data_IF_123419624886
#
_entry.id   IF_123419624886
#
_cell.length_a   1.000
_cell.length_b   1.000
_cell.length_c   1.000
_cell.angle_alpha   90.00
_cell.angle_beta   90.00
_cell.angle_gamma   90.00
#
_symmetry.space_group_name_H-M   'P 1'
#
loop_
_entity.id
_entity.type
_entity.pdbx_description
1 polymer ?
#
# COMPACT_ATOMS: atom_id res chain seq x y z
N UNK A 1 -25.47 -20.24 -0.19
CA UNK A 1 -24.33 -19.61 0.49
C UNK A 1 -23.80 -18.95 1.99
N UNK A 2 -24.77 -18.42 2.88
CA UNK A 2 -24.40 -18.39 4.02
C UNK A 2 -23.76 -19.46 4.69
N UNK A 3 -24.21 -20.91 4.25
CA UNK A 3 -23.24 -22.12 5.00
C UNK A 3 -22.18 -22.38 4.17
N UNK A 4 -21.73 -22.01 2.88
CA UNK A 4 -20.16 -22.51 2.97
C UNK A 4 -19.25 -20.84 3.45
N UNK A 5 -20.06 -19.86 3.81
CA UNK A 5 -19.59 -18.91 4.41
C UNK A 5 -18.90 -19.28 5.75
N UNK A 6 -20.00 -19.64 6.92
CA UNK A 6 -19.73 -20.26 7.56
C UNK A 6 -18.63 -21.37 7.90
N UNK A 7 -18.70 -22.22 7.38
CA UNK A 7 -17.74 -23.35 6.77
C UNK A 7 -16.30 -22.72 6.60
N UNK A 8 -15.97 -21.72 5.78
CA UNK A 8 -14.96 -21.42 5.17
C UNK A 8 -14.21 -20.31 6.60
N UNK A 9 -15.43 -19.36 7.14
CA UNK A 9 -15.16 -19.21 8.46
C UNK A 9 -14.22 -19.81 9.82
N UNK A 10 -14.59 -21.41 9.67
CA UNK A 10 -14.13 -21.56 10.81
C UNK A 10 -12.59 -22.46 10.18
N UNK A 11 -12.36 -22.17 9.32
CA UNK A 11 -10.88 -22.06 9.25
C UNK A 11 -9.92 -21.06 9.89
N UNK A 12 -8.70 -21.36 10.37
CA UNK A 12 -8.24 -19.89 11.00
C UNK A 12 -7.33 -19.14 10.22
N UNK A 13 -6.94 -20.12 9.09
CA UNK A 13 -5.98 -18.99 7.78
C UNK A 13 -6.86 -18.18 7.23
N UNK A 14 -8.51 -18.53 6.95
CA UNK A 14 -9.38 -17.27 6.61
C UNK A 14 -9.21 -16.38 7.48
N UNK A 15 -9.72 -16.59 8.62
CA UNK A 15 -9.84 -15.46 9.68
C UNK A 15 -8.26 -14.50 9.51
N UNK A 16 -7.35 -15.33 10.11
CA UNK A 16 -6.29 -14.21 9.76
C UNK A 16 -5.93 -13.70 8.48
N UNK A 17 -6.01 -13.94 7.60
CA UNK A 17 -6.37 -12.99 5.88
C UNK A 17 -7.68 -11.70 6.00
N UNK A 18 -8.24 -12.31 6.53
CA UNK A 18 -9.54 -11.42 6.34
C UNK A 18 -8.67 -10.03 7.64
N UNK A 19 -8.40 -10.58 8.92
CA UNK A 19 -7.92 -9.70 9.97
C UNK A 19 -6.98 -8.81 9.41
N UNK A 20 -5.73 -9.55 8.49
CA UNK A 20 -4.55 -8.91 8.12
C UNK A 20 -4.66 -8.03 7.42
N UNK A 21 -6.02 -8.35 5.73
CA UNK A 21 -6.38 -7.71 5.03
C UNK A 21 -7.24 -6.12 5.24
N UNK A 22 -7.89 -6.39 6.21
CA UNK A 22 -8.30 -5.47 7.15
C UNK A 22 -7.12 -4.33 7.57
N UNK A 23 -6.49 -4.71 8.33
CA UNK A 23 -5.47 -3.78 8.46
C UNK A 23 -4.83 -3.04 8.11
N UNK A 24 -4.35 -3.69 6.96
CA UNK A 24 -3.52 -3.19 5.65
C UNK A 24 -4.12 -1.92 4.90
N UNK A 25 -5.08 -2.95 4.58
CA UNK A 25 -6.53 -1.70 3.84
C UNK A 25 -6.34 -0.94 4.88
N UNK A 26 -6.78 -0.30 6.02
CA UNK A 26 -6.86 0.99 6.52
C UNK A 26 -5.37 1.30 6.94
N UNK A 27 -4.37 0.75 7.17
CA UNK A 27 -3.51 1.47 7.19
C UNK A 27 -2.84 2.62 5.82
N UNK A 28 -2.59 1.41 4.61
CA UNK A 28 -2.87 1.96 3.53
C UNK A 28 -3.30 2.97 3.22
N UNK A 29 -4.48 3.10 3.03
CA UNK A 29 -5.60 4.03 2.91
C UNK A 29 -5.18 5.35 3.63
N UNK A 30 -4.85 4.90 4.84
CA UNK A 30 -4.24 6.34 6.12
C UNK A 30 -3.54 7.32 5.23
N UNK A 31 -2.40 6.69 5.23
CA UNK A 31 -1.34 6.90 4.27
C UNK A 31 -1.64 7.78 2.77
N UNK A 32 -2.51 7.02 2.23
CA UNK A 32 -3.23 7.09 0.67
C UNK A 32 -3.17 8.52 0.66
N UNK A 33 -3.96 9.11 1.43
CA UNK A 33 -4.47 10.03 1.14
C UNK A 33 -3.49 11.70 1.34
N UNK A 34 -2.47 11.42 2.25
CA UNK A 34 -1.57 11.90 2.23
C UNK A 34 -0.56 11.66 0.94
N UNK A 35 -0.17 10.80 0.23
CA UNK A 35 0.55 10.83 -0.62
C UNK A 35 0.30 11.30 -2.09
N UNK A 36 -0.96 10.94 -2.15
CA UNK A 36 -2.00 11.70 -3.26
C UNK A 36 -1.84 13.30 -3.32
N UNK A 37 -2.29 13.83 -2.13
CA UNK A 37 -2.16 15.06 -1.87
C UNK A 37 -1.21 15.49 -2.06
N UNK A 38 0.10 15.14 -1.83
CA UNK A 38 1.63 15.39 -1.93
C UNK A 38 2.38 15.31 -3.45
N UNK A 39 1.47 14.33 -4.18
CA UNK A 39 2.25 13.88 -5.26
C UNK A 39 2.83 12.97 -5.61
N UNK A 40 2.88 12.16 -4.57
CA UNK A 40 3.55 10.72 -4.72
C UNK A 40 2.84 9.58 -4.60
N UNK A 41 1.59 9.44 -5.57
CA UNK A 41 0.54 8.50 -5.32
C UNK A 41 1.47 7.18 -6.20
N UNK A 42 2.76 6.92 -6.99
CA UNK A 42 3.07 5.77 -7.31
C UNK A 42 4.19 5.48 -6.04
N UNK A 43 4.21 5.61 -5.28
CA UNK A 43 5.19 5.30 -4.45
C UNK A 43 5.19 4.14 -3.38
N UNK A 44 3.62 3.52 -3.39
CA UNK A 44 3.20 2.22 -3.14
C UNK A 44 3.85 1.14 -4.05
N UNK A 45 3.69 1.48 -5.29
CA UNK A 45 4.31 0.91 -6.33
C UNK A 45 5.59 0.93 -7.06
N UNK A 46 6.29 1.95 -6.93
CA UNK A 46 8.25 1.78 -7.02
C UNK A 46 8.45 1.51 -5.60
N UNK A 47 8.41 1.53 -4.31
CA UNK A 47 8.44 0.81 -3.14
C UNK A 47 8.41 -0.74 -3.40
N UNK A 48 7.49 -0.99 -3.42
CA UNK A 48 6.97 -2.28 -3.78
C UNK A 48 8.07 -3.48 -4.57
N UNK A 49 8.38 -2.55 -6.29
CA UNK A 49 9.21 -3.45 -7.02
C UNK A 49 10.58 -3.30 -6.64
N UNK A 50 10.88 -1.62 -5.81
CA UNK A 50 12.18 -1.79 -4.95
C UNK A 50 12.53 -2.93 -3.88
N UNK A 51 11.66 -3.19 -3.90
CA UNK A 51 11.45 -4.28 -2.33
C UNK A 51 11.84 -5.60 -2.84
N UNK A 52 11.15 -5.51 -4.56
CA UNK A 52 11.51 -7.40 -5.16
C UNK A 52 12.76 -7.14 -5.55
N UNK A 53 12.76 -5.84 -6.36
CA UNK A 53 14.59 -6.38 -6.53
C UNK A 53 15.43 -6.05 -5.38
N UNK A 54 15.06 -6.00 -4.25
CA UNK A 54 16.10 -5.71 -3.47
C UNK A 54 16.01 -7.48 -2.75
N UNK A 55 14.81 -7.88 -2.91
CA UNK A 55 14.89 -9.33 -2.41
C UNK A 55 15.75 -10.54 -3.69
N UNK A 56 15.41 -10.15 -4.99
CA UNK A 56 16.12 -10.73 -6.19
C UNK A 56 17.73 -10.70 -5.74
N UNK A 57 18.25 -9.62 -5.13
CA UNK A 57 19.54 -9.30 -4.79
C UNK A 57 19.94 -10.31 -3.58
N UNK A 58 19.25 -9.94 -2.61
CA UNK A 58 19.37 -11.43 -1.17
C UNK A 58 19.58 -12.06 -1.39
N UNK A 59 18.50 -13.16 -2.96
CA UNK A 59 18.22 -14.08 -2.68
C UNK A 59 19.65 -15.10 -3.86
N UNK A 60 19.80 -14.12 -4.98
CA UNK A 60 21.42 -14.34 -5.94
C UNK A 60 22.54 -14.15 -4.66
N UNK A 61 22.52 -13.51 -3.78
CA UNK A 61 23.49 -14.01 -2.62
C UNK A 61 23.42 -15.18 -1.45
N UNK A 62 22.95 -15.66 -1.37
CA UNK A 62 22.69 -16.98 -0.62
C UNK A 62 22.47 -16.43 0.48
N UNK A 63 21.79 -15.47 0.96
CA UNK A 63 21.89 -14.82 2.48
C UNK A 63 20.37 -15.19 3.32
N UNK A 64 20.76 -16.22 4.22
CA UNK A 64 19.89 -16.81 5.08
C UNK A 64 19.12 -15.92 5.75
N UNK A 65 19.32 -14.62 5.84
CA UNK A 65 18.10 -13.46 6.48
C UNK A 65 17.58 -12.42 5.97
N UNK A 66 16.65 -12.67 4.88
CA UNK A 66 16.38 -11.91 3.41
C UNK A 66 15.78 -10.64 4.28
N UNK A 67 14.90 -10.89 5.18
CA UNK A 67 13.93 -9.77 6.00
C UNK A 67 14.35 -8.24 6.47
N UNK A 68 15.42 -8.50 7.47
CA UNK A 68 15.81 -7.23 7.61
C UNK A 68 17.03 -6.35 6.46
N UNK A 69 17.16 -7.11 5.56
CA UNK A 69 17.91 -6.70 4.40
C UNK A 69 17.00 -5.81 3.54
N UNK A 70 16.07 -6.58 2.96
CA UNK A 70 15.11 -5.90 2.11
C UNK A 70 14.84 -4.59 3.20
N UNK A 71 14.44 -5.05 4.40
CA UNK A 71 13.89 -3.83 5.10
C UNK A 71 14.50 -2.62 5.26
N UNK A 72 15.65 -2.54 5.17
CA UNK A 72 16.80 -1.79 5.19
C UNK A 72 16.85 -1.19 3.71
N UNK A 73 17.21 -1.96 2.83
CA UNK A 73 17.15 -1.22 1.14
C UNK A 73 15.75 -0.39 1.34
N UNK A 74 14.88 -1.11 1.24
CA UNK A 74 13.62 -0.38 0.93
C UNK A 74 13.69 0.81 1.72
N UNK A 75 13.62 1.04 3.33
CA UNK A 75 13.58 2.21 3.95
C UNK A 75 14.45 3.35 3.32
N UNK A 76 15.92 2.66 3.27
CA UNK A 76 17.09 3.64 2.51
C UNK A 76 16.33 3.98 1.28
N UNK A 77 15.63 3.53 0.05
CA UNK A 77 15.27 3.80 -1.04
C UNK A 77 13.96 4.70 -0.85
N UNK A 78 13.23 4.26 0.29
CA UNK A 78 12.11 5.18 0.50
C UNK A 78 12.37 6.74 0.79
N UNK A 79 13.49 6.52 1.65
CA UNK A 79 14.20 7.79 2.01
C UNK A 79 14.95 9.15 1.30
N UNK A 80 15.23 8.26 0.14
CA UNK A 80 16.15 8.71 -1.15
C UNK A 80 14.78 9.25 -1.85
N UNK A 81 13.53 8.58 -2.45
CA UNK A 81 13.22 9.03 -3.45
C UNK A 81 12.14 10.06 -2.23
N UNK A 82 11.51 10.23 -1.08
CA UNK A 82 10.86 10.91 -1.04
C UNK A 82 11.13 12.47 -0.63
N UNK A 83 12.92 12.80 0.15
CA UNK A 83 14.07 13.44 -0.73
C UNK A 83 14.51 14.20 -1.58
N UNK A 84 14.86 13.14 -2.55
CA UNK A 84 14.81 13.72 -4.00
C UNK A 84 13.50 14.14 -4.54
N UNK A 85 12.70 13.79 -4.78
CA UNK A 85 11.09 13.98 -5.14
C UNK A 85 10.50 15.71 -4.40
N UNK A 86 11.62 16.30 -3.92
CA UNK A 86 11.07 17.69 -2.94
C UNK A 86 12.76 18.40 -3.88
N UNK A 87 13.50 18.23 -3.72
CA UNK A 87 14.74 18.79 -4.31
C UNK A 87 14.59 19.19 -6.48
N UNK A 88 13.64 17.91 -7.11
CA UNK A 88 14.39 17.86 -8.25
C UNK A 88 13.39 18.51 -9.12
N UNK A 89 13.93 18.79 -10.48
CA UNK A 89 12.84 19.43 -11.30
C UNK A 89 12.43 18.26 -11.82
N UNK A 90 12.55 17.11 -11.86
CA UNK A 90 11.45 16.29 -12.68
C UNK A 90 10.69 15.99 -11.14
N UNK A 91 9.32 15.69 -11.60
CA UNK A 91 8.15 15.47 -10.89
C UNK A 91 8.34 14.56 -10.60
N UNK A 92 8.02 14.15 -9.23
CA UNK A 92 8.56 13.18 -8.21
C UNK A 92 7.66 11.52 -8.70
N UNK A 93 6.50 11.90 -9.13
CA UNK A 93 6.06 10.72 -9.61
C UNK A 93 6.44 10.01 -10.80
N UNK A 94 7.32 10.93 -11.57
CA UNK A 94 7.78 10.25 -12.72
C UNK A 94 9.00 9.83 -12.04
N UNK A 95 9.97 10.04 -11.54
CA UNK A 95 11.04 9.55 -10.77
C UNK A 95 10.71 8.49 -10.42
N UNK A 96 9.98 8.39 -9.28
CA UNK A 96 9.10 7.00 -8.91
C UNK A 96 8.94 5.64 -9.66
N UNK A 97 8.11 6.08 -10.97
CA UNK A 97 7.75 4.96 -11.65
C UNK A 97 9.20 4.68 -12.65
N UNK A 98 10.52 5.38 -12.76
CA UNK A 98 11.59 5.06 -13.44
C UNK A 98 12.00 3.68 -12.23
N UNK A 99 12.24 4.57 -11.15
CA UNK A 99 12.84 3.61 -10.11
C UNK A 99 12.11 2.31 -9.77
N UNK A 100 10.86 2.32 -10.06
CA UNK A 100 9.91 0.68 -10.38
C UNK A 100 10.25 0.02 -11.01
N UNK A 101 10.26 0.33 -12.64
CA UNK A 101 10.56 -0.31 -13.38
C UNK A 101 11.99 -0.33 -13.80
N UNK A 102 12.86 0.60 -13.40
CA UNK A 102 14.16 -0.57 -13.19
C UNK A 102 14.32 -1.21 -12.52
N UNK A 103 13.93 -1.03 -10.90
CA UNK A 103 13.99 -2.09 -10.22
C UNK A 103 13.83 -4.01 -10.08
N UNK A 104 12.22 -3.53 -10.88
CA UNK A 104 11.81 -5.02 -11.20
C UNK A 104 12.44 -5.58 -12.71
N UNK A 105 12.84 -4.71 -13.66
CA UNK A 105 13.51 -5.49 -14.49
C UNK A 105 15.02 -5.68 -14.35
N UNK A 106 15.72 -4.92 -13.36
CA UNK A 106 17.18 -5.40 -12.76
C UNK A 106 16.67 -6.63 -11.75
N UNK A 107 15.93 -6.91 -10.90
CA UNK A 107 15.64 -7.72 -10.31
C UNK A 107 15.27 -9.41 -10.88
N UNK A 108 14.12 -8.95 -11.97
CA UNK A 108 13.50 -9.89 -12.77
C UNK A 108 15.16 -10.66 -13.40
N UNK A 109 15.50 -10.05 -14.22
CA UNK A 109 17.70 -10.47 -14.90
C UNK A 109 18.13 -10.73 -13.73
N UNK A 110 18.10 -10.43 -12.34
CA UNK A 110 19.14 -11.46 -11.49
C UNK A 110 18.61 -12.60 -11.11
N UNK A 111 17.32 -12.68 -10.99
CA UNK A 111 16.83 -13.79 -10.19
C UNK A 111 16.64 -14.77 -11.66
N UNK A 112 16.76 -14.34 -13.28
CA UNK A 112 16.92 -15.33 -14.20
C UNK A 112 18.46 -15.43 -14.34
N UNK A 113 19.16 -15.43 -14.41
CA UNK A 113 21.10 -15.34 -14.45
C UNK A 113 21.57 -16.29 -13.46
N UNK A 114 20.95 -15.59 -11.82
CA UNK A 114 21.36 -16.52 -10.73
C UNK A 114 20.45 -17.35 -10.05
N UNK A 115 19.62 -17.68 -9.97
CA UNK A 115 18.73 -18.63 -9.59
C UNK A 115 18.30 -19.91 -10.41
N UNK A 116 18.65 -20.83 -9.47
CA UNK A 116 18.22 -22.30 -10.01
C UNK A 116 16.47 -22.50 -10.19
N UNK A 117 15.69 -21.75 -9.59
CA UNK A 117 14.28 -22.05 -9.29
C UNK A 117 13.69 -22.63 -10.72
N UNK A 118 12.94 -23.61 -10.73
CA UNK A 118 12.29 -23.96 -12.01
C UNK A 118 11.10 -23.43 -11.95
N UNK A 119 10.53 -22.61 -11.46
CA UNK A 119 9.30 -21.83 -11.96
C UNK A 119 9.63 -20.71 -11.69
N UNK A 120 10.19 -19.42 -12.09
CA UNK A 120 10.28 -18.00 -12.30
C UNK A 120 9.33 -17.51 -11.95
N UNK A 121 8.49 -17.81 -13.52
CA UNK A 121 7.78 -16.70 -13.70
C UNK A 121 6.55 -16.53 -12.50
N UNK A 122 6.60 -17.99 -11.68
CA UNK A 122 5.27 -18.43 -10.47
C UNK A 122 6.04 -17.08 -9.54
N UNK A 123 7.33 -17.58 -8.71
CA UNK A 123 8.04 -16.41 -7.71
C UNK A 123 7.57 -15.32 -7.97
N UNK A 124 7.43 -14.82 -9.60
CA UNK A 124 7.00 -12.89 -9.58
C UNK A 124 5.79 -12.70 -9.38
N UNK A 125 5.38 -14.04 -10.21
CA UNK A 125 3.64 -13.87 -10.38
C UNK A 125 2.80 -13.63 -8.66
N UNK A 126 3.35 -14.66 -7.79
CA UNK A 126 3.04 -14.73 -6.27
C UNK A 126 3.65 -13.38 -5.91
N UNK A 127 4.55 -12.36 -5.97
CA UNK A 127 5.22 -11.16 -4.96
C UNK A 127 4.70 -9.77 -5.67
N UNK A 128 3.63 -10.63 -6.92
CA UNK A 128 2.89 -9.61 -7.61
C UNK A 128 1.28 -9.34 -6.91
N UNK A 129 0.66 -10.81 -6.90
CA UNK A 129 -0.41 -10.90 -6.82
C UNK A 129 -0.58 -11.39 -5.30
N UNK A 130 0.07 -11.75 -4.97
CA UNK A 130 -0.15 -12.29 -3.56
C UNK A 130 -1.02 -13.07 -3.21
N UNK A 131 -1.35 -14.04 -4.43
CA UNK A 131 -2.26 -15.44 -4.30
C UNK A 131 -2.24 -16.00 -3.22
N UNK A 132 -0.80 -16.60 -2.69
CA UNK A 132 -0.63 -17.82 -1.96
C UNK A 132 -0.37 -17.67 -0.27
N UNK A 133 0.42 -16.44 -0.17
CA UNK A 133 0.86 -15.88 1.32
C UNK A 133 -0.07 -15.57 2.25
N UNK A 134 -1.51 -14.96 1.82
CA UNK A 134 -2.60 -14.51 2.94
C UNK A 134 -3.30 -15.80 2.83
N UNK A 135 -2.91 -16.71 2.48
CA UNK A 135 -3.53 -17.83 3.20
C UNK A 135 -2.66 -19.26 4.34
N UNK A 136 -1.51 -18.51 4.01
CA UNK A 136 -0.61 -19.75 4.73
C UNK A 136 0.57 -18.27 5.80
N UNK A 137 -0.56 -17.51 6.01
CA UNK A 137 0.03 -16.38 7.56
C UNK A 137 0.33 -16.88 8.39
N UNK A 138 1.65 -17.00 9.16
CA UNK A 138 2.09 -17.72 10.25
C UNK A 138 0.96 -16.47 11.66
N UNK A 139 0.84 -17.30 12.69
CA UNK A 139 0.50 -16.23 13.66
C UNK A 139 1.41 -15.22 14.11
N UNK A 140 2.77 -15.11 13.97
CA UNK A 140 3.73 -14.43 13.73
C UNK A 140 3.19 -13.07 13.44
N UNK A 141 3.20 -13.52 12.00
CA UNK A 141 3.43 -12.42 11.00
C UNK A 141 1.81 -11.56 10.99
N UNK A 142 0.12 -12.12 11.69
CA UNK A 142 -0.46 -11.75 11.62
C UNK A 142 -0.49 -10.42 13.03
N UNK A 143 -0.11 -11.06 14.65
CA UNK A 143 0.59 -10.37 15.19
C UNK A 143 1.58 -8.93 14.92
N UNK A 144 2.74 -9.25 13.83
CA UNK A 144 3.47 -8.23 13.74
C UNK A 144 3.06 -7.38 12.60
N UNK A 145 1.88 -7.54 11.79
CA UNK A 145 0.62 -6.74 11.30
C UNK A 145 -0.05 -5.72 12.01
N UNK A 146 -0.92 -6.98 13.45
CA UNK A 146 -1.50 -6.40 14.30
C UNK A 146 -1.15 -4.65 14.83
N UNK A 147 0.47 -5.53 15.49
CA UNK A 147 1.40 -3.68 16.27
C UNK A 147 1.50 -3.17 15.66
N UNK A 148 2.12 -3.18 14.26
CA UNK A 148 2.24 -2.34 12.88
C UNK A 148 0.81 -1.81 12.83
N UNK A 149 -0.51 -2.32 12.73
CA UNK A 149 -0.95 -1.08 12.00
C UNK A 149 -1.59 -0.23 13.47
N UNK A 150 -1.98 -0.79 14.71
CA UNK A 150 -1.97 0.06 16.10
C UNK A 150 -1.11 1.24 16.11
N UNK A 151 0.50 0.72 15.84
CA UNK A 151 1.56 1.79 16.09
C UNK A 151 1.19 3.26 15.09
N UNK A 152 0.71 2.41 13.70
CA UNK A 152 0.56 3.61 12.52
C UNK A 152 -0.85 4.21 12.58
N UNK A 153 -1.56 3.60 13.33
CA UNK A 153 -2.68 4.55 13.53
C UNK A 153 -2.59 5.76 14.72
N UNK A 154 -1.84 4.77 15.90
CA UNK A 154 -1.68 5.88 16.92
C UNK A 154 -0.69 7.14 16.75
N UNK A 155 0.56 6.93 15.72
CA UNK A 155 1.46 7.72 15.12
C UNK A 155 0.37 8.75 13.95
N UNK A 156 -0.84 8.40 13.74
CA UNK A 156 -1.59 9.21 12.39
C UNK A 156 -2.47 10.10 13.64
N UNK A 157 -2.95 9.51 14.42
CA UNK A 157 -3.71 10.43 15.28
C UNK A 157 -2.81 11.61 16.05
N UNK A 158 -1.61 11.24 16.91
CA UNK A 158 -1.04 11.72 17.97
C UNK A 158 -0.40 13.22 16.49
N UNK A 159 -0.28 12.72 15.63
CA UNK A 159 0.51 14.01 15.11
C UNK A 159 -0.49 13.94 13.33
N UNK A 160 -1.61 13.93 13.60
CA UNK A 160 -2.54 14.63 12.70
C UNK A 160 -2.30 16.32 11.89
N UNK A 161 -2.09 16.54 13.27
CA UNK A 161 -1.81 18.19 13.15
C UNK A 161 -0.93 18.92 12.32
N UNK A 162 0.20 18.09 12.59
CA UNK A 162 1.45 17.95 12.02
C UNK A 162 1.77 17.93 10.69
N UNK A 163 0.69 16.23 10.19
CA UNK A 163 1.25 15.80 8.74
C UNK A 163 -0.12 16.76 8.24
N UNK A 164 -0.78 17.31 8.95
CA UNK A 164 -2.18 18.02 7.80
C UNK A 164 -1.07 19.32 7.53
N UNK A 165 -0.52 19.94 8.47
CA UNK A 165 0.28 20.86 8.02
C UNK A 165 1.27 20.85 6.78
N UNK A 166 1.93 19.53 7.21
CA UNK A 166 3.21 19.41 5.70
C UNK A 166 2.83 19.14 4.91
N UNK A 167 1.43 18.57 4.61
CA UNK A 167 0.87 18.02 3.08
C UNK A 167 0.34 19.08 2.51
N UNK A 168 -0.13 20.42 3.36
CA UNK A 168 -1.06 20.83 2.64
C UNK A 168 -0.02 22.28 2.07
N UNK A 169 1.05 23.04 3.39
CA UNK A 169 1.92 24.05 3.27
C UNK A 169 3.34 23.69 4.06
N UNK A 170 4.13 22.65 2.93
CA UNK A 170 5.50 22.56 3.49
C UNK A 170 6.35 23.63 3.69
N UNK A 171 6.33 24.64 3.12
CA UNK A 171 7.05 26.27 2.98
C UNK A 171 6.52 26.74 4.34
N UNK A 172 5.17 27.03 4.60
CA UNK A 172 4.06 27.43 5.73
C UNK A 172 4.68 26.79 6.97
N UNK A 173 4.75 25.29 6.98
CA UNK A 173 4.86 24.56 7.91
C UNK A 173 6.32 24.39 8.63
N UNK A 174 7.06 24.70 7.84
CA UNK A 174 8.46 25.42 8.15
C UNK A 174 9.25 26.53 8.52
N UNK A 175 8.52 27.60 7.98
CA UNK A 175 8.18 29.13 8.78
C UNK A 175 7.24 29.05 10.20
N UNK A 176 6.46 28.59 10.32
CA UNK A 176 5.89 28.26 12.06
C UNK A 176 6.26 26.98 12.90
N UNK A 177 7.88 27.04 12.63
CA UNK A 177 8.91 26.42 13.38
C UNK A 177 8.81 24.68 13.54
N UNK A 178 7.58 24.19 12.59
CA UNK A 178 7.72 22.63 12.31
C UNK A 178 8.75 21.97 11.21
N UNK A 179 9.54 21.48 11.62
CA UNK A 179 10.96 20.65 11.55
C UNK A 179 9.91 19.38 10.49
N UNK A 180 9.72 20.16 9.00
CA UNK A 180 8.86 19.75 7.72
C UNK A 180 9.71 18.25 7.25
N UNK A 181 11.24 18.38 7.27
CA UNK A 181 11.88 17.60 6.90
C UNK A 181 12.01 16.34 7.78
N UNK A 182 11.66 16.41 9.18
CA UNK A 182 11.58 15.39 10.16
C UNK A 182 10.12 14.24 9.71
N UNK A 183 9.15 15.13 9.81
CA UNK A 183 7.96 14.49 9.35
C UNK A 183 7.66 13.64 7.88
N UNK A 184 8.33 14.49 6.71
CA UNK A 184 8.48 13.80 5.38
C UNK A 184 9.25 12.60 5.78
N UNK A 185 10.44 12.35 6.74
CA UNK A 185 10.90 11.71 7.07
C UNK A 185 10.19 10.14 7.85
N UNK A 186 9.60 10.65 8.86
CA UNK A 186 8.21 9.93 9.41
C UNK A 186 7.71 9.02 8.35
N UNK A 187 6.90 9.89 7.66
CA UNK A 187 6.31 9.56 6.39
C UNK A 187 6.67 8.47 5.30
N UNK A 188 7.60 8.86 4.94
CA UNK A 188 8.55 7.94 4.58
C UNK A 188 8.80 6.74 4.95
N UNK A 189 9.49 6.21 6.19
CA UNK A 189 9.64 5.34 6.86
C UNK A 189 8.27 4.45 7.34
N UNK A 190 7.30 5.04 7.59
CA UNK A 190 6.14 4.40 7.83
C UNK A 190 5.91 3.84 6.68
N UNK A 191 5.15 4.39 5.73
CA UNK A 191 4.75 3.91 4.37
C UNK A 191 5.57 2.63 3.69
N UNK A 192 7.32 3.04 3.86
CA UNK A 192 8.11 2.07 3.70
C UNK A 192 8.06 0.50 4.44
N UNK A 193 7.68 0.74 5.49
CA UNK A 193 7.81 -0.57 6.12
C UNK A 193 6.36 -1.18 5.97
N UNK A 194 4.77 -0.61 6.02
CA UNK A 194 3.89 -0.86 5.53
C UNK A 194 3.56 -1.76 4.32
N UNK A 195 4.40 -1.03 3.20
CA UNK A 195 4.80 -1.16 2.12
C UNK A 195 4.96 -2.50 1.87
N UNK A 196 6.57 -2.71 2.67
CA UNK A 196 7.26 -3.97 2.28
C UNK A 196 6.19 -5.31 2.83
N UNK A 197 5.92 -5.03 4.01
CA UNK A 197 5.05 -6.07 4.75
C UNK A 197 3.41 -6.30 4.21
N UNK A 198 3.05 -5.26 3.82
CA UNK A 198 2.09 -5.40 2.65
C UNK A 198 2.27 -6.22 1.50
N UNK A 199 3.46 -5.83 0.74
CA UNK A 199 4.21 -6.74 -0.28
C UNK A 199 4.14 -8.45 0.38
N UNK A 200 4.43 -8.56 1.03
CA UNK A 200 5.14 -10.04 1.43
C UNK A 200 3.41 -10.27 1.91
N UNK A 201 2.80 -9.95 2.22
CA UNK A 201 1.79 -10.61 3.03
C UNK A 201 0.06 -10.42 1.86
N UNK A 202 -0.39 -9.72 0.82
CA UNK A 202 -0.78 -9.07 -0.32
C UNK A 202 -0.59 -9.10 -1.53
N UNK A 203 0.83 -8.72 -1.66
CA UNK A 203 1.37 -8.56 -3.28
C UNK A 203 1.67 -6.97 -3.12
N UNK A 204 2.29 -6.58 -4.41
CA UNK A 204 2.98 -5.28 -5.09
C UNK A 204 1.33 -4.62 -5.34
N UNK A 205 1.03 -5.26 -6.24
CA UNK A 205 -0.26 -4.58 -7.21
C UNK A 205 -1.70 -4.17 -6.20
N UNK A 206 -1.67 -4.65 -5.00
CA UNK A 206 -2.76 -4.72 -4.19
C UNK A 206 -2.35 -3.45 -3.25
N UNK A 207 -1.38 -3.43 -2.74
CA UNK A 207 -0.62 -2.18 -2.03
C UNK A 207 -0.81 -1.22 -2.98
N UNK A 208 -0.52 -0.93 -4.67
CA UNK A 208 -0.20 -0.04 -5.05
C UNK A 208 -1.98 0.76 -5.37
N UNK A 209 -2.94 -0.41 -5.49
CA UNK A 209 -4.35 0.01 -5.46
C UNK A 209 -4.86 0.71 -4.18
N UNK A 210 -4.81 0.01 -2.75
CA UNK A 210 -5.16 0.55 -2.02
C UNK A 210 -4.60 1.74 -0.81
N UNK A 211 -3.15 2.17 -2.06
CA UNK A 211 -2.94 3.74 -1.77
C UNK A 211 -3.38 4.88 -2.51
N UNK A 212 -3.99 4.10 -3.90
CA UNK A 212 -4.14 5.38 -4.69
C UNK A 212 -5.91 5.51 -4.67
N UNK A 213 -6.56 4.08 -4.91
CA UNK A 213 -8.23 3.90 -5.01
C UNK A 213 -9.00 4.72 -3.41
N UNK A 214 -8.87 3.85 -3.07
CA UNK A 214 -9.73 4.53 -2.01
C UNK A 214 -9.86 5.98 -1.57
N UNK A 215 -8.72 6.76 -1.72
CA UNK A 215 -8.33 8.10 -1.54
C UNK A 215 -8.87 8.72 -2.28
N UNK A 216 -8.87 8.81 -4.02
CA UNK A 216 -9.14 8.94 -5.12
C UNK A 216 -10.91 9.16 -5.06
N UNK A 217 -11.24 7.95 -4.55
CA UNK A 217 -12.49 8.13 -4.43
C UNK A 217 -13.32 8.38 -3.12
N UNK A 218 -12.70 8.76 -1.83
CA UNK A 218 -13.50 9.34 -1.10
C UNK A 218 -12.97 11.26 -1.46
N UNK A 219 -11.94 11.60 -1.93
CA UNK A 219 -12.03 12.86 -2.67
C UNK A 219 -12.75 13.28 -3.73
N UNK A 220 -13.08 12.54 -4.66
CA UNK A 220 -14.34 12.85 -5.02
C UNK A 220 -15.70 13.86 -4.35
N UNK A 221 -16.14 12.39 -3.39
CA UNK A 221 -17.04 12.81 -2.85
C UNK A 221 -17.28 14.02 -1.65
N UNK A 222 -15.85 14.07 -0.97
CA UNK A 222 -15.34 15.13 0.52
C UNK A 222 -14.61 15.68 0.06
N UNK A 223 -14.57 17.14 0.53
CA UNK A 223 -13.74 17.96 -0.09
C UNK A 223 -12.98 18.64 1.73
N UNK A 224 -13.25 18.28 2.86
CA UNK A 224 -12.35 17.99 3.98
C UNK A 224 -11.67 17.19 4.29
N UNK A 225 -10.12 17.06 4.47
CA UNK A 225 -8.92 16.18 5.03
C UNK A 225 -9.79 15.19 5.54
N UNK A 226 -10.34 15.53 6.68
CA UNK A 226 -10.79 14.62 7.72
C UNK A 226 -11.78 13.69 7.49
N UNK A 227 -12.50 14.55 6.29
CA UNK A 227 -13.74 13.30 5.92
C UNK A 227 -12.79 12.50 4.54
N UNK A 228 -12.45 13.09 4.00
CA UNK A 228 -11.54 12.14 2.96
C UNK A 228 -10.93 11.25 3.68
N UNK A 229 -9.83 11.63 5.11
CA UNK A 229 -9.58 10.57 5.71
C UNK A 229 -10.02 9.33 6.34
N UNK A 230 -11.30 9.50 6.59
CA UNK A 230 -12.12 8.49 7.90
C UNK A 230 -12.77 8.11 6.82
N UNK A 231 -13.31 8.72 5.36
CA UNK A 231 -14.35 7.74 4.32
C UNK A 231 -13.56 6.73 3.39
N UNK A 232 -12.07 7.70 3.04
CA UNK A 232 -10.91 6.70 2.56
C UNK A 232 -10.72 5.67 2.92
N UNK A 233 -10.27 5.03 4.31
CA UNK A 233 -10.53 4.17 5.43
C UNK A 233 -11.91 3.32 5.44
N UNK A 234 -12.99 4.09 5.48
CA UNK A 234 -14.44 3.12 5.25
C UNK A 234 -14.36 2.08 4.18
N UNK A 235 -13.92 3.06 3.14
CA UNK A 235 -14.16 2.78 1.60
C UNK A 235 -13.13 1.54 1.54
N UNK A 236 -12.15 1.49 1.76
CA UNK A 236 -10.85 0.53 2.16
C UNK A 236 -11.14 -0.64 2.51
N UNK A 237 -11.99 -0.50 3.51
CA UNK A 237 -11.88 -1.85 4.27
C UNK A 237 -13.28 -2.46 3.60
N UNK A 238 -14.25 -1.85 3.32
CA UNK A 238 -15.44 -2.25 2.79
C UNK A 238 -14.83 -3.22 1.20
N UNK A 239 -13.96 -2.38 0.24
CA UNK A 239 -13.66 -2.98 -0.72
C UNK A 239 -12.57 -4.33 -0.25
N UNK A 240 -11.99 -4.01 0.84
CA UNK A 240 -10.75 -5.50 1.47
C UNK A 240 -11.87 -6.59 1.61
N UNK A 241 -12.96 -6.45 2.44
CA UNK A 241 -13.88 -7.36 2.83
C UNK A 241 -14.69 -8.01 1.75
N UNK A 242 -14.94 -6.93 0.82
CA UNK A 242 -15.93 -7.53 -0.42
C UNK A 242 -15.42 -8.29 -0.94
N UNK A 243 -14.29 -8.00 -1.52
CA UNK A 243 -13.46 -8.41 -2.34
C UNK A 243 -12.73 -9.93 -2.10
N UNK A 244 -12.36 -10.06 -0.15
CA UNK A 244 -12.18 -10.99 -0.16
C UNK A 244 -13.03 -12.21 -0.03
N UNK A 245 -14.42 -11.82 0.34
CA UNK A 245 -15.90 -12.72 0.32
C UNK A 245 -15.67 -13.29 -0.87
N UNK A 246 -15.98 -12.21 -2.58
CA UNK A 246 -15.89 -12.71 -3.53
C UNK A 246 -14.77 -13.53 -3.77
N UNK A 247 -13.60 -13.47 -3.70
CA UNK A 247 -11.84 -14.49 -3.88
C UNK A 247 -12.94 -15.41 -2.99
N UNK A 248 -13.25 -15.71 -1.95
CA UNK A 248 -13.26 -17.07 -1.23
C UNK A 248 -14.00 -18.27 -2.10
N UNK A 249 -14.92 -17.25 -2.42
CA UNK A 249 -16.74 -18.18 -3.09
C UNK A 249 -16.02 -18.16 -4.63
N UNK A 250 -14.99 -17.53 -5.39
CA UNK A 250 -15.49 -17.53 -7.26
C UNK A 250 -13.95 -18.78 -6.98
N UNK A 251 -12.97 -18.88 -5.47
CA UNK A 251 -11.42 -19.54 -6.27
C UNK A 251 -10.59 -18.39 -6.79
N UNK A 252 -10.59 -17.36 -7.06
CA UNK A 252 -9.39 -15.88 -7.92
C UNK A 252 -8.92 -15.74 -6.79
N UNK A 253 -7.57 -15.38 -7.57
CA UNK A 253 -6.51 -14.11 -6.39
C UNK A 253 -6.96 -13.21 -5.76
N UNK A 254 -6.87 -13.50 -4.47
CA UNK A 254 -7.51 -12.20 -3.49
C UNK A 254 -6.86 -10.90 -3.69
N UNK A 255 -5.76 -10.70 -4.00
CA UNK A 255 -5.13 -9.32 -4.96
C UNK A 255 -6.03 -8.63 -5.88
N UNK A 256 -6.04 -9.54 -7.04
CA UNK A 256 -6.50 -8.92 -7.99
C UNK A 256 -7.97 -8.69 -8.14
N UNK A 257 -8.73 -9.52 -7.14
CA UNK A 257 -10.53 -9.32 -6.65
C UNK A 257 -10.42 -8.28 -5.95
N UNK A 258 -9.50 -7.69 -5.25
CA UNK A 258 -10.04 -6.65 -4.07
C UNK A 258 -9.74 -5.38 -5.61
N UNK A 259 -8.86 -5.50 -5.96
CA UNK A 259 -8.47 -4.39 -6.82
C UNK A 259 -9.43 -4.26 -7.90
N UNK A 260 -10.11 -5.19 -8.41
CA UNK A 260 -11.47 -5.20 -9.07
C UNK A 260 -12.49 -4.06 -8.85
N UNK A 261 -13.00 -4.62 -7.16
CA UNK A 261 -13.67 -4.28 -6.42
C UNK A 261 -13.76 -2.53 -6.08
N UNK A 262 -12.36 -2.25 -5.56
CA UNK A 262 -11.49 -0.94 -5.72
C UNK A 262 -12.17 -0.36 -6.95
N UNK A 263 -11.63 -0.97 -8.24
CA UNK A 263 -12.04 0.32 -9.57
C UNK A 263 -13.61 0.61 -9.52
N UNK A 264 -14.38 -0.48 -9.43
CA UNK A 264 -15.95 -0.36 -9.35
C UNK A 264 -16.22 0.59 -7.99
N UNK A 265 -15.83 0.96 -7.20
CA UNK A 265 -16.27 1.33 -6.31
C UNK A 265 -15.49 2.81 -6.27
N UNK A 266 -14.62 3.04 -7.14
CA UNK A 266 -14.21 4.20 -7.78
C UNK A 266 -15.29 5.20 -8.81
N UNK A 267 -15.48 3.75 -9.70
CA UNK A 267 -16.47 4.46 -10.81
C UNK A 267 -17.34 4.69 -9.91
N UNK A 268 -17.82 4.05 -9.26
CA UNK A 268 -19.28 4.66 -8.41
C UNK A 268 -19.00 6.09 -7.71
N UNK A 269 -17.92 5.88 -6.99
CA UNK A 269 -18.01 7.04 -6.54
C UNK A 269 -17.84 8.36 -7.54
N UNK A 270 -17.07 8.15 -9.10
CA UNK A 270 -16.92 9.38 -9.79
C UNK A 270 -18.15 10.06 -10.08
N UNK A 271 -18.87 8.83 -10.63
CA UNK A 271 -20.63 9.36 -10.68
C UNK A 271 -21.66 9.94 -10.03
N UNK A 272 -21.19 9.46 -8.59
CA UNK A 272 -21.80 9.95 -7.43
C UNK A 272 -21.11 11.62 -7.09
N UNK A 273 -20.41 11.81 -7.13
CA UNK A 273 -19.66 13.33 -7.24
C UNK A 273 -19.77 13.94 -8.47
N UNK A 274 -20.17 13.30 -9.54
CA UNK A 274 -20.09 14.13 -11.05
C UNK A 274 -21.83 14.84 -10.52
N UNK A 275 -22.51 14.03 -9.78
CA UNK A 275 -23.92 13.97 -10.21
C UNK A 275 -24.30 15.46 -8.61
N UNK A 276 -23.28 15.59 -7.40
CA UNK A 276 -23.31 16.43 -6.81
C UNK A 276 -22.52 17.72 -6.92
N UNK A 277 -21.53 17.56 -8.19
CA UNK A 277 -21.19 18.80 -8.11
C UNK A 277 -22.24 19.29 -9.07
N UNK A 278 -22.91 18.85 -9.92
CA UNK A 278 -23.87 19.66 -11.06
C UNK A 278 -25.52 19.91 -10.43
N UNK A 279 -25.64 19.45 -9.05
CA UNK A 279 -26.62 20.62 -7.99
C UNK A 279 -25.78 21.12 -7.30
N UNK A 280 -24.56 21.57 -7.35
CA UNK A 280 -24.09 22.87 -6.41
C UNK A 280 -23.72 23.91 -7.40
N UNK A 281 -23.47 23.42 -8.73
CA UNK A 281 -23.92 24.32 -10.09
C UNK A 281 -24.97 24.88 -10.13
N UNK A 282 -26.16 24.74 -10.02
CA UNK A 282 -27.44 24.75 -10.06
C UNK A 282 -28.05 25.65 -8.73
#
# INVERSE_FOLDING_TARGET
MFDKLSLYMQYPFVRYAVIVGILIALCSSLFGVILVLKRFSFIGDGLSHVAFGAMAIATSLKVTNNMPLILTITVVCAILLLRTGQNTKIKGDATLAMFSVGALAIGYLLMNVFSTSTNLSGDVCTVLFGSTSILTLTKIEVWLSAVLSVFVVSIFILFYNKIFAVTFDESFAQATGTKAGIYNLLIAVIVAVIVVLAMNLVGSLLVSALVIFPPLSAMRIFKSFKSVTICSAIVSVFCALTGMLISILGGTPVGSTIVAVNIVAYVLASVIGNILRRRCAL
#
